data_IF_412360216634
#
_entry.id   IF_412360216634
#
_cell.length_a   1.000
_cell.length_b   1.000
_cell.length_c   1.000
_cell.angle_alpha   90.00
_cell.angle_beta   90.00
_cell.angle_gamma   90.00
#
_symmetry.space_group_name_H-M   'P 1'
#
loop_
_entity.id
_entity.type
_entity.pdbx_description
1 polymer ?
#
# COMPACT_ATOMS: atom_id res chain seq x y z
N UNK A 1 -24.75 -32.74 21.89
CA UNK A 1 -23.26 -33.00 21.46
C UNK A 1 -22.45 -33.17 22.64
N UNK A 2 -21.83 -34.35 23.23
CA UNK A 2 -20.79 -34.74 24.02
C UNK A 2 -19.76 -33.94 23.49
N UNK A 3 -18.76 -33.51 24.59
CA UNK A 3 -17.19 -32.91 24.52
C UNK A 3 -16.95 -33.72 25.70
N UNK A 4 -15.51 -34.11 25.52
CA UNK A 4 -14.47 -34.17 26.72
C UNK A 4 -14.34 -33.34 27.61
N UNK A 5 -13.22 -33.16 28.45
CA UNK A 5 -12.64 -31.83 29.16
C UNK A 5 -12.30 -30.98 29.03
N UNK A 6 -11.38 -31.35 27.62
CA UNK A 6 -10.69 -30.54 27.20
C UNK A 6 -11.44 -29.70 25.50
N UNK A 7 -12.70 -30.15 25.65
CA UNK A 7 -13.59 -29.50 24.05
C UNK A 7 -13.67 -30.39 23.40
N UNK A 8 -13.32 -31.60 23.41
CA UNK A 8 -13.13 -32.67 22.40
C UNK A 8 -14.64 -33.21 21.88
N UNK A 9 -14.90 -33.26 20.63
CA UNK A 9 -16.44 -33.58 20.41
C UNK A 9 -16.10 -34.88 20.41
N UNK A 10 -16.74 -36.09 21.58
CA UNK A 10 -16.67 -37.19 21.49
C UNK A 10 -17.74 -37.56 20.72
N UNK A 11 -19.07 -37.49 20.85
CA UNK A 11 -20.21 -37.69 19.92
C UNK A 11 -21.46 -36.61 19.76
N UNK A 12 -21.67 -36.53 18.32
CA UNK A 12 -23.06 -35.72 18.30
C UNK A 12 -24.04 -37.00 18.09
N UNK A 13 -25.00 -36.08 19.47
CA UNK A 13 -26.51 -36.90 19.56
C UNK A 13 -27.48 -35.59 19.34
N UNK A 14 -28.43 -36.34 18.62
CA UNK A 14 -29.26 -35.48 17.84
C UNK A 14 -28.78 -34.23 16.94
N UNK A 15 -28.13 -34.62 15.74
CA UNK A 15 -28.15 -33.91 14.72
C UNK A 15 -29.37 -34.15 13.98
N UNK A 16 -30.25 -32.76 14.20
CA UNK A 16 -31.44 -32.32 13.19
C UNK A 16 -30.49 -31.74 12.13
N UNK A 17 -31.20 -32.33 11.03
CA UNK A 17 -30.27 -31.44 9.61
C UNK A 17 -31.25 -30.14 9.53
N UNK A 18 -29.88 -29.18 8.68
CA UNK A 18 -30.49 -27.70 8.65
C UNK A 18 -31.94 -28.05 7.11
N UNK A 19 -33.02 -27.88 7.70
CA UNK A 19 -34.26 -27.95 7.11
C UNK A 19 -34.28 -26.49 6.25
N UNK A 20 -34.84 -26.70 4.87
CA UNK A 20 -35.38 -24.87 4.33
C UNK A 20 -36.38 -24.61 4.80
N UNK A 21 -35.97 -22.61 5.50
CA UNK A 21 -37.04 -22.37 6.56
C UNK A 21 -38.33 -22.13 5.53
N UNK A 22 -39.71 -21.56 5.69
CA UNK A 22 -41.01 -21.53 4.85
C UNK A 22 -39.89 -19.90 4.38
N UNK A 23 -40.39 -19.64 3.12
CA UNK A 23 -40.27 -18.23 2.20
C UNK A 23 -41.32 -17.31 2.88
N UNK A 24 -40.17 -15.66 3.07
CA UNK A 24 -40.24 -14.48 3.88
C UNK A 24 -40.49 -13.82 2.82
N UNK A 25 -41.76 -13.36 2.77
CA UNK A 25 -42.05 -11.97 1.45
C UNK A 25 -41.91 -10.69 2.36
N UNK A 26 -41.24 -9.73 1.75
CA UNK A 26 -41.07 -8.47 2.24
C UNK A 26 -41.93 -7.94 2.37
N UNK A 27 -41.96 -6.30 2.63
CA UNK A 27 -42.96 -4.99 2.17
C UNK A 27 -41.61 -4.48 1.24
N UNK A 28 -40.80 -4.61 1.19
CA UNK A 28 -39.50 -4.01 0.65
C UNK A 28 -39.80 -4.09 -1.27
N UNK A 29 -39.73 -3.29 -2.30
CA UNK A 29 -40.28 -2.98 -3.56
C UNK A 29 -38.48 -3.59 -3.87
N UNK A 30 -38.53 -4.83 -4.42
CA UNK A 30 -37.16 -5.07 -5.34
C UNK A 30 -36.81 -4.48 -6.40
N UNK A 31 -37.72 -3.80 -7.08
CA UNK A 31 -37.68 -3.19 -8.13
C UNK A 31 -37.25 -1.34 -7.86
N UNK A 32 -37.80 -0.97 -6.83
CA UNK A 32 -37.80 0.20 -6.65
C UNK A 32 -36.15 0.69 -5.67
N UNK A 33 -35.86 -0.85 -4.76
CA UNK A 33 -34.84 -0.61 -4.50
C UNK A 33 -33.67 -0.65 -5.17
N UNK A 34 -33.80 -1.41 -6.49
CA UNK A 34 -32.64 -1.42 -7.54
C UNK A 34 -32.47 -0.33 -8.28
N UNK A 35 -33.64 0.67 -8.86
CA UNK A 35 -33.90 1.72 -9.34
C UNK A 35 -33.08 2.82 -8.24
N UNK A 36 -33.63 2.76 -6.99
CA UNK A 36 -32.26 3.57 -5.90
C UNK A 36 -31.06 3.33 -6.28
N UNK A 37 -30.60 1.95 -5.77
CA UNK A 37 -29.38 1.38 -5.97
C UNK A 37 -28.90 2.24 -7.63
N UNK A 38 -28.95 2.00 -8.17
CA UNK A 38 -28.25 2.51 -9.86
C UNK A 38 -28.35 4.30 -9.59
N UNK A 39 -29.50 4.91 -8.91
CA UNK A 39 -29.25 5.99 -9.07
C UNK A 39 -28.18 6.61 -8.12
N UNK A 40 -27.95 6.19 -7.15
CA UNK A 40 -27.11 6.52 -6.12
C UNK A 40 -25.88 6.43 -6.81
N UNK A 41 -25.78 5.60 -7.23
CA UNK A 41 -23.82 4.70 -7.92
C UNK A 41 -24.00 5.86 -9.19
N UNK A 42 -24.96 6.18 -9.80
CA UNK A 42 -24.66 7.51 -11.31
C UNK A 42 -24.35 8.67 -10.33
N UNK A 43 -25.22 8.99 -9.76
CA UNK A 43 -24.57 10.54 -8.86
C UNK A 43 -23.21 10.16 -7.72
N UNK A 44 -22.97 9.20 -7.44
CA UNK A 44 -22.16 9.30 -7.08
C UNK A 44 -20.90 9.40 -7.59
N UNK A 45 -20.63 8.36 -8.96
CA UNK A 45 -19.81 8.74 -9.84
C UNK A 45 -19.89 9.80 -10.51
N UNK A 46 -20.39 10.70 -11.18
CA UNK A 46 -20.85 11.79 -11.62
C UNK A 46 -20.07 13.26 -10.47
N UNK A 47 -20.50 12.85 -8.96
CA UNK A 47 -19.54 13.61 -8.07
C UNK A 47 -18.31 13.20 -8.18
N UNK A 48 -18.28 12.11 -8.20
CA UNK A 48 -16.10 11.48 -8.36
C UNK A 48 -15.48 12.24 -9.34
N UNK A 49 -16.62 12.26 -10.46
CA UNK A 49 -15.07 12.34 -11.99
C UNK A 49 -15.61 13.90 -12.28
N UNK A 50 -16.60 14.26 -11.24
CA UNK A 50 -16.60 16.38 -11.35
C UNK A 50 -15.40 16.69 -10.53
N UNK A 51 -15.30 15.97 -9.60
CA UNK A 51 -13.82 16.36 -8.76
C UNK A 51 -12.62 15.93 -9.25
N UNK A 52 -12.24 15.16 -9.99
CA UNK A 52 -11.09 14.92 -10.11
C UNK A 52 -10.04 15.76 -11.12
N UNK A 53 -9.15 15.82 -10.70
CA UNK A 53 -7.86 16.31 -12.06
C UNK A 53 -7.38 15.73 -11.84
N UNK A 54 -6.39 16.25 -13.16
CA UNK A 54 -4.70 15.83 -13.42
C UNK A 54 -3.74 16.47 -12.25
N UNK A 55 -4.14 17.78 -11.22
CA UNK A 55 -3.13 18.02 -10.42
C UNK A 55 -2.64 17.15 -9.50
N UNK A 56 -1.64 16.98 -9.57
CA UNK A 56 -0.99 16.20 -8.09
C UNK A 56 -1.61 16.27 -6.89
N UNK A 57 -2.01 17.27 -6.80
CA UNK A 57 -2.72 18.55 -5.29
C UNK A 57 -4.10 18.33 -5.35
N UNK A 58 -4.42 17.82 -4.04
CA UNK A 58 -6.06 17.61 -3.77
C UNK A 58 -6.27 19.65 -3.40
N UNK A 59 -6.02 20.55 -3.53
CA UNK A 59 -6.15 21.66 -3.09
C UNK A 59 -6.13 21.81 -1.36
N UNK A 60 -6.21 23.22 -1.11
CA UNK A 60 -5.74 23.30 0.55
C UNK A 60 -7.52 23.86 1.04
N UNK A 61 -8.58 23.95 0.34
CA UNK A 61 -9.67 24.44 0.88
C UNK A 61 -10.71 23.28 0.63
N UNK A 62 -11.11 23.33 2.32
CA UNK A 62 -12.36 22.33 2.34
C UNK A 62 -13.25 22.21 1.63
N UNK A 63 -13.70 23.24 1.30
CA UNK A 63 -15.09 23.44 0.40
C UNK A 63 -14.39 22.93 -1.21
N UNK A 64 -13.46 22.91 -1.65
CA UNK A 64 -13.56 22.58 -3.16
C UNK A 64 -12.08 21.63 -3.26
N UNK A 65 -12.26 20.73 -2.64
CA UNK A 65 -11.59 19.33 -2.25
C UNK A 65 -11.53 18.90 -3.55
N UNK A 66 -10.36 18.73 -4.56
CA UNK A 66 -10.65 18.22 -5.95
C UNK A 66 -9.82 16.06 -5.35
N UNK A 67 -10.42 15.67 -6.44
CA UNK A 67 -9.43 14.38 -6.30
C UNK A 67 -8.42 14.12 -7.52
N UNK A 68 -6.88 14.15 -6.80
CA UNK A 68 -5.75 13.48 -7.89
C UNK A 68 -6.22 12.63 -8.70
N UNK A 69 -6.30 12.45 -9.93
CA UNK A 69 -6.38 11.22 -10.52
C UNK A 69 -5.62 10.10 -10.42
N UNK A 70 -4.18 10.61 -9.65
CA UNK A 70 -3.23 9.34 -9.28
C UNK A 70 -4.04 8.73 -8.25
N UNK A 71 -4.85 9.12 -7.21
CA UNK A 71 -5.25 8.80 -6.08
C UNK A 71 -6.63 7.56 -6.43
N UNK A 72 -7.03 7.93 -7.48
CA UNK A 72 -7.83 7.11 -8.05
C UNK A 72 -7.57 6.00 -8.21
N UNK A 73 -6.77 5.70 -9.23
CA UNK A 73 -5.99 4.69 -10.05
C UNK A 73 -5.00 3.75 -8.34
N UNK A 74 -4.79 4.64 -7.66
CA UNK A 74 -4.01 3.81 -6.54
C UNK A 74 -4.83 3.08 -5.63
N UNK A 75 -5.80 3.73 -5.48
CA UNK A 75 -7.21 3.21 -4.58
C UNK A 75 -7.90 1.63 -5.70
N UNK A 76 -8.00 1.69 -7.04
CA UNK A 76 -8.21 0.94 -7.65
C UNK A 76 -7.61 -0.02 -7.88
N UNK A 77 -5.81 0.18 -8.02
CA UNK A 77 -5.37 -0.89 -7.80
C UNK A 77 -5.11 -2.02 -6.54
N UNK A 78 -5.02 -1.02 -5.27
CA UNK A 78 -4.61 -1.50 -3.79
C UNK A 78 -6.17 -2.50 -3.40
N UNK A 79 -7.63 -2.00 -4.15
CA UNK A 79 -8.68 -2.56 -3.87
C UNK A 79 -8.54 -3.93 -5.16
N UNK A 80 -7.53 -4.16 -5.73
CA UNK A 80 -7.53 -5.59 -7.10
C UNK A 80 -8.84 -4.91 -7.97
N UNK A 81 -8.87 -3.77 -8.20
CA UNK A 81 -10.41 -3.29 -9.26
C UNK A 81 -9.39 -3.84 -10.48
N UNK A 82 -8.22 -3.02 -10.29
CA UNK A 82 -7.34 -3.17 -11.74
C UNK A 82 -6.00 -4.28 -11.15
N UNK A 83 -5.55 -5.11 -11.66
CA UNK A 83 -4.78 -6.48 -11.13
C UNK A 83 -3.43 -5.89 -12.18
N UNK A 84 -2.77 -5.62 -11.70
CA UNK A 84 -1.70 -5.23 -12.32
C UNK A 84 -0.29 -6.52 -12.91
N UNK A 85 -0.54 -7.79 -12.43
CA UNK A 85 0.02 -8.77 -12.56
C UNK A 85 -0.87 -9.47 -13.81
N UNK A 86 -1.62 -9.52 -14.15
CA UNK A 86 -2.66 -9.77 -15.31
C UNK A 86 -2.49 -8.99 -16.52
N UNK A 87 -2.11 -7.87 -16.39
CA UNK A 87 -1.98 -7.11 -17.70
C UNK A 87 -0.45 -7.81 -18.71
N UNK A 88 0.52 -8.73 -18.05
CA UNK A 88 0.98 -9.63 -18.90
C UNK A 88 0.72 -10.88 -18.98
N UNK A 89 -0.57 -11.18 -19.18
CA UNK A 89 -1.18 -12.75 -19.15
C UNK A 89 -0.86 -12.62 -20.81
N UNK A 90 -1.05 -14.51 -20.73
CA UNK A 90 -1.39 -14.73 -22.28
C UNK A 90 -2.81 -14.40 -23.11
N UNK A 91 -3.64 -13.45 -22.37
CA UNK A 91 -5.14 -13.11 -22.44
C UNK A 91 -4.76 -11.96 -22.94
N UNK A 92 -3.59 -10.88 -22.63
CA UNK A 92 -3.59 -9.91 -22.38
C UNK A 92 -3.63 -8.77 -23.72
N UNK A 93 -4.38 -8.04 -23.50
CA UNK A 93 -4.97 -7.37 -25.15
C UNK A 93 -3.63 -6.15 -25.52
N UNK A 94 -3.22 -5.66 -26.74
CA UNK A 94 -2.26 -5.12 -27.20
C UNK A 94 -2.35 -3.87 -26.20
N UNK A 95 -3.52 -3.35 -25.56
CA UNK A 95 -3.30 -2.06 -25.07
C UNK A 95 -2.76 -2.39 -23.61
N UNK A 96 -3.28 -3.90 -22.74
CA UNK A 96 -2.79 -3.90 -21.55
C UNK A 96 -1.22 -4.22 -21.53
N UNK A 97 -0.83 -4.69 -22.96
CA UNK A 97 0.53 -5.13 -22.74
C UNK A 97 0.80 -3.85 -23.03
N UNK A 98 1.03 -2.87 -23.73
CA UNK A 98 1.30 -1.25 -23.72
C UNK A 98 1.68 -0.65 -22.34
N UNK A 99 0.64 -0.90 -21.35
CA UNK A 99 0.33 0.05 -20.01
C UNK A 99 1.72 -1.18 -19.10
N UNK A 100 1.35 -2.45 -19.62
CA UNK A 100 2.35 -3.19 -18.49
C UNK A 100 4.13 -2.77 -18.82
N UNK A 101 4.22 -2.87 -20.14
CA UNK A 101 5.59 -1.87 -20.52
C UNK A 101 6.00 -1.07 -20.19
N UNK A 102 5.50 0.37 -20.23
CA UNK A 102 5.21 1.75 -19.54
C UNK A 102 5.71 1.45 -17.92
N UNK A 103 4.53 0.88 -17.48
CA UNK A 103 4.89 0.47 -15.80
C UNK A 103 6.43 -0.14 -15.37
N UNK A 104 6.64 -1.46 -16.07
CA UNK A 104 7.75 -1.57 -15.99
C UNK A 104 8.81 -1.02 -16.05
N UNK A 105 8.88 0.13 -17.30
CA UNK A 105 9.62 1.20 -17.96
C UNK A 105 10.03 2.44 -16.76
N UNK A 106 8.56 2.29 -16.10
CA UNK A 106 8.83 3.58 -15.16
C UNK A 106 9.63 2.99 -13.72
N UNK A 107 8.88 1.80 -13.36
CA UNK A 107 9.34 1.18 -12.23
C UNK A 107 10.88 1.01 -12.30
N UNK A 108 12.04 0.61 -13.62
CA UNK A 108 12.97 0.78 -13.85
C UNK A 108 13.48 1.72 -13.49
N UNK A 109 13.25 2.91 -14.25
CA UNK A 109 13.62 4.07 -14.42
C UNK A 109 13.83 4.63 -12.94
N UNK A 110 12.75 4.32 -11.62
CA UNK A 110 12.08 5.12 -10.01
C UNK A 110 13.38 4.19 -9.56
N UNK A 111 13.82 2.74 -9.86
CA UNK A 111 14.41 2.10 -8.72
C UNK A 111 15.95 3.07 -8.89
N UNK A 112 16.34 3.03 -10.06
CA UNK A 112 17.87 3.29 -10.97
C UNK A 112 17.58 5.12 -9.77
N UNK A 113 16.78 6.31 -10.32
CA UNK A 113 17.13 7.46 -9.30
C UNK A 113 16.92 6.83 -7.75
N UNK A 114 16.28 5.93 -7.21
CA UNK A 114 16.40 5.61 -5.73
C UNK A 114 17.84 5.25 -5.02
N UNK A 115 18.46 4.47 -5.99
CA UNK A 115 19.48 3.56 -5.78
C UNK A 115 20.86 5.13 -6.20
N UNK A 116 20.18 5.47 -6.64
CA UNK A 116 21.17 7.03 -6.63
C UNK A 116 21.06 7.92 -5.71
N UNK A 117 19.69 8.17 -5.10
CA UNK A 117 19.90 8.64 -4.09
C UNK A 117 20.40 8.29 -2.66
N UNK A 118 20.08 7.16 -2.23
CA UNK A 118 20.38 6.41 -1.71
C UNK A 118 22.23 6.12 -1.54
N UNK A 119 22.80 5.99 -2.46
CA UNK A 119 24.29 6.20 -2.88
C UNK A 119 24.82 7.30 -2.80
N UNK A 120 24.25 8.75 -3.47
CA UNK A 120 24.61 10.06 -3.46
C UNK A 120 24.28 10.81 -3.30
N UNK A 121 23.00 10.74 -2.88
CA UNK A 121 22.46 12.12 -2.39
C UNK A 121 22.82 12.51 -0.84
N UNK A 122 23.14 13.71 -0.84
CA UNK A 122 23.79 14.14 0.52
C UNK A 122 22.34 15.42 1.53
N UNK A 123 21.27 15.77 0.58
CA UNK A 123 19.88 16.38 0.29
C UNK A 123 19.60 15.78 1.39
N UNK A 124 18.64 17.12 2.79
CA UNK A 124 17.90 16.09 3.69
C UNK A 124 17.02 15.81 3.38
N UNK A 125 16.27 14.52 4.78
CA UNK A 125 15.21 14.27 4.06
C UNK A 125 14.26 15.65 3.97
N UNK A 126 13.94 16.40 4.89
CA UNK A 126 12.93 16.82 5.30
C UNK A 126 12.72 18.07 4.00
N UNK A 127 13.82 18.37 3.32
CA UNK A 127 13.99 19.21 1.75
C UNK A 127 13.81 18.15 0.39
N UNK A 128 14.07 16.81 0.20
CA UNK A 128 13.33 15.78 -0.72
C UNK A 128 12.05 16.01 -0.98
N UNK A 129 11.11 15.70 -2.02
CA UNK A 129 9.58 15.40 -2.38
C UNK A 129 8.90 14.11 -1.55
N UNK A 130 8.02 14.65 -1.49
CA UNK A 130 6.96 13.90 -0.33
C UNK A 130 6.93 12.14 -1.28
N UNK A 131 6.92 12.13 -2.22
CA UNK A 131 7.49 11.27 -2.71
C UNK A 131 8.46 10.35 -2.45
N UNK A 132 9.59 10.97 -3.28
CA UNK A 132 11.24 10.43 -2.29
C UNK A 132 11.02 10.28 -1.26
N UNK A 133 10.50 11.19 0.13
CA UNK A 133 10.10 10.96 1.72
C UNK A 133 9.77 9.14 1.63
N UNK A 134 8.47 9.35 0.93
CA UNK A 134 7.54 7.79 0.71
C UNK A 134 8.54 6.65 0.37
N UNK A 135 9.15 6.94 -0.03
CA UNK A 135 10.14 5.41 -0.79
C UNK A 135 11.33 5.71 0.37
N UNK A 136 12.00 6.75 0.86
CA UNK A 136 13.20 6.52 1.86
C UNK A 136 12.31 6.14 2.88
N UNK A 137 11.39 6.08 3.18
CA UNK A 137 10.32 5.69 4.72
C UNK A 137 10.37 4.41 4.31
N UNK A 138 9.95 3.57 3.07
CA UNK A 138 9.68 2.71 3.13
C UNK A 138 11.23 1.52 2.91
N UNK A 139 12.08 2.10 2.21
CA UNK A 139 13.09 0.91 2.48
C UNK A 139 13.74 1.19 3.85
N UNK A 140 13.46 2.53 4.68
CA UNK A 140 14.12 2.26 6.30
C UNK A 140 13.20 1.19 7.12
N UNK A 141 11.81 1.02 7.31
CA UNK A 141 10.81 0.13 7.50
C UNK A 141 11.01 -1.20 6.96
N UNK A 142 11.77 -1.19 5.85
CA UNK A 142 12.01 -2.62 5.12
C UNK A 142 13.16 -3.05 5.56
N UNK A 143 14.26 -2.60 5.88
CA UNK A 143 15.56 -2.45 5.83
C UNK A 143 15.31 -3.16 7.72
N UNK A 144 14.33 -2.54 8.58
CA UNK A 144 14.12 -2.75 10.25
C UNK A 144 13.26 -4.26 10.19
N UNK A 145 12.44 -4.48 9.33
CA UNK A 145 11.27 -5.65 9.55
C UNK A 145 11.97 -6.47 8.37
N UNK A 146 12.79 -6.73 7.87
CA UNK A 146 14.12 -7.82 7.23
C UNK A 146 15.11 -7.65 8.32
N UNK A 147 15.00 -7.04 9.71
CA UNK A 147 16.33 -7.42 10.70
C UNK A 147 17.37 -7.05 9.76
N UNK A 148 17.61 -6.38 8.84
CA UNK A 148 19.16 -6.07 8.06
C UNK A 148 19.66 -4.46 9.04
N UNK A 149 18.46 -3.82 9.32
CA UNK A 149 18.79 -2.46 10.26
C UNK A 149 18.17 -3.16 11.97
N UNK A 150 19.66 -3.36 12.81
CA UNK A 150 19.25 -3.83 14.08
C UNK A 150 18.77 -3.12 15.09
N UNK A 151 16.93 -2.36 14.95
CA UNK A 151 16.83 -1.76 15.67
C UNK A 151 17.24 -1.67 17.36
N UNK A 152 17.64 -2.46 18.09
CA UNK A 152 17.67 -3.22 19.27
C UNK A 152 19.11 -2.60 19.43
N UNK A 153 20.08 -2.42 18.47
CA UNK A 153 21.23 -1.96 18.34
C UNK A 153 21.43 -0.32 18.48
N UNK A 154 20.50 0.21 17.74
CA UNK A 154 20.68 2.03 17.38
C UNK A 154 20.40 2.50 19.12
N UNK A 155 21.75 3.22 19.18
CA UNK A 155 21.66 4.30 20.46
C UNK A 155 20.88 5.57 19.94
N UNK A 156 19.63 5.63 20.52
CA UNK A 156 18.96 6.52 20.31
C UNK A 156 19.01 8.15 21.05
N UNK A 157 20.15 7.68 21.42
CA UNK A 157 20.81 9.26 22.34
C UNK A 157 21.75 9.65 21.09
N UNK A 158 22.02 8.95 20.03
CA UNK A 158 23.21 9.08 18.93
C UNK A 158 22.67 10.57 18.66
N UNK A 159 23.69 11.43 18.11
CA UNK A 159 23.33 12.60 17.25
C UNK A 159 23.21 12.17 15.91
N UNK A 160 23.64 11.51 15.46
CA UNK A 160 23.16 11.37 13.54
C UNK A 160 21.66 10.38 14.03
N UNK A 161 21.64 9.54 14.48
CA UNK A 161 20.04 9.25 14.77
C UNK A 161 19.03 10.15 14.66
N UNK A 162 19.57 11.13 15.91
CA UNK A 162 18.53 12.43 16.32
C UNK A 162 18.34 12.74 14.36
N UNK A 163 19.94 13.37 14.06
CA UNK A 163 19.48 14.32 13.20
C UNK A 163 18.86 13.52 11.97
N UNK A 164 19.17 12.10 11.43
CA UNK A 164 17.98 11.15 10.68
C UNK A 164 16.62 11.52 11.42
N UNK A 165 15.85 11.45 12.40
CA UNK A 165 14.52 11.46 12.81
C UNK A 165 13.94 12.74 12.90
N UNK A 166 14.82 13.84 12.60
CA UNK A 166 14.22 15.35 12.70
C UNK A 166 14.66 15.59 11.13
N UNK A 167 14.83 14.51 10.27
CA UNK A 167 14.84 14.72 8.67
C UNK A 167 16.03 15.33 8.42
N UNK A 168 16.89 16.02 9.14
CA UNK A 168 18.60 17.10 8.70
C UNK A 168 19.26 16.02 8.29
N UNK A 169 19.11 14.77 7.94
CA UNK A 169 19.92 13.82 6.91
C UNK A 169 19.24 13.08 5.95
N UNK A 170 20.07 12.85 4.70
CA UNK A 170 19.77 12.10 4.13
C UNK A 170 19.38 10.08 4.64
N UNK A 171 18.72 9.49 4.13
CA UNK A 171 18.68 7.81 4.25
C UNK A 171 20.09 7.28 3.83
N UNK A 172 20.85 7.75 2.96
CA UNK A 172 21.43 7.30 2.66
C UNK A 172 23.37 7.84 3.52
N UNK A 173 23.15 8.66 4.08
CA UNK A 173 23.96 9.21 5.01
C UNK A 173 23.97 8.67 6.87
N UNK A 174 22.63 8.42 6.39
CA UNK A 174 22.25 7.38 7.87
C UNK A 174 22.72 5.93 7.71
N UNK A 175 22.18 5.46 6.86
CA UNK A 175 22.65 4.18 6.58
C UNK A 175 24.35 3.62 6.55
N UNK A 176 25.21 4.70 5.86
CA UNK A 176 26.46 4.58 5.79
C UNK A 176 26.83 4.79 7.54
N UNK A 177 26.37 5.33 7.83
CA UNK A 177 26.38 6.09 9.63
C UNK A 177 26.46 4.70 10.24
N UNK A 178 25.60 3.76 10.02
CA UNK A 178 24.92 2.78 10.84
C UNK A 178 25.01 1.96 10.42
N UNK A 179 26.33 1.39 9.22
CA UNK A 179 27.31 0.47 8.80
C UNK A 179 28.33 0.53 9.95
N UNK A 180 29.08 1.38 9.89
CA UNK A 180 30.16 2.00 10.67
C UNK A 180 29.96 2.39 12.34
N UNK A 181 28.55 2.02 12.56
CA UNK A 181 28.39 1.43 13.80
C UNK A 181 27.83 0.32 14.14
N UNK A 182 27.95 -0.56 13.63
CA UNK A 182 27.51 -2.26 13.36
C UNK A 182 25.52 -2.12 13.44
N UNK A 183 25.08 -1.89 13.37
CA UNK A 183 23.59 -1.22 13.53
C UNK A 183 22.87 -2.00 12.41
N UNK A 184 23.91 -2.27 11.40
CA UNK A 184 23.38 -2.96 10.01
C UNK A 184 24.18 -4.55 10.37
N UNK A 185 23.23 -5.41 10.23
CA UNK A 185 24.22 -6.83 9.50
C UNK A 185 24.05 -7.19 8.40
N UNK A 186 25.31 -7.16 7.79
CA UNK A 186 26.17 -7.27 6.80
C UNK A 186 26.19 -8.95 6.55
N UNK A 187 26.12 -9.99 7.57
CA UNK A 187 26.21 -11.46 7.73
C UNK A 187 26.08 -11.39 6.03
N UNK A 188 24.95 -11.24 5.66
CA UNK A 188 23.45 -11.76 4.62
C UNK A 188 24.26 -10.79 3.26
N UNK A 189 25.56 -10.02 3.31
CA UNK A 189 26.22 -9.51 2.24
C UNK A 189 26.96 -10.46 1.35
N UNK A 190 27.02 -11.22 0.74
CA UNK A 190 28.12 -11.57 -0.18
C UNK A 190 28.79 -10.41 -0.71
N UNK A 191 29.72 -9.95 -0.55
CA UNK A 191 30.74 -8.39 -1.34
C UNK A 191 31.22 -9.94 -3.16
N UNK A 192 30.48 -9.10 -4.29
CA UNK A 192 30.91 -9.72 -4.73
C UNK A 192 32.15 -9.08 -5.70
#
# INVERSE_FOLDING_TARGET
MLVDKIGKVLEVTNEEKAGAGNDITLSIDADLQQYCYDLLESKLAGIILSKMTSSDSAGSSSDNKMIPIKDVYYSLIKNKVIDISELNDDEATDYEASIAKKIHSYKKKQLTALKDDLLNSTEAFENISDEKQAYAEYVYSKLSDDKILLSSSIDTKDGIYKKWKNGKISLGEFLRYAINQEWVDTSEFKMK
#
